data_IF_053398563159
#
_entry.id   IF_053398563159
#
_cell.length_a   1.000
_cell.length_b   1.000
_cell.length_c   1.000
_cell.angle_alpha   90.00
_cell.angle_beta   90.00
_cell.angle_gamma   90.00
#
_symmetry.space_group_name_H-M   'P 1'
#
loop_
_entity.id
_entity.type
_entity.pdbx_description
1 polymer ?
#
# COMPACT_ATOMS: atom_id res chain seq x y z
N UNK A 1 -1.85 -17.26 23.44
CA UNK A 1 -0.80 -16.82 22.37
C UNK A 1 0.90 -16.60 22.85
N UNK A 2 1.67 -17.61 22.43
CA UNK A 2 3.07 -16.81 23.22
C UNK A 2 3.65 -15.69 23.03
N UNK A 3 4.38 -15.39 23.81
CA UNK A 3 4.85 -13.83 24.28
C UNK A 3 6.18 -14.01 22.66
N UNK A 4 6.47 -12.17 22.20
CA UNK A 4 7.38 -12.41 21.12
C UNK A 4 8.81 -13.43 21.32
N UNK A 5 8.97 -13.28 22.96
CA UNK A 5 10.56 -14.02 23.06
C UNK A 5 10.36 -14.93 22.57
N UNK A 6 9.31 -15.83 23.38
CA UNK A 6 8.57 -17.41 23.72
C UNK A 6 9.30 -17.90 21.94
N UNK A 7 8.29 -17.06 20.83
CA UNK A 7 8.28 -17.04 19.18
C UNK A 7 9.51 -16.86 18.73
N UNK A 8 10.26 -15.89 19.22
CA UNK A 8 11.55 -15.57 18.59
C UNK A 8 12.37 -16.82 18.77
N UNK A 9 12.76 -17.22 19.88
CA UNK A 9 13.62 -19.04 20.05
C UNK A 9 13.15 -19.58 19.46
N UNK A 10 11.67 -20.16 19.47
CA UNK A 10 11.20 -21.06 18.57
C UNK A 10 11.41 -20.94 17.07
N UNK A 11 11.02 -19.94 16.69
CA UNK A 11 11.96 -19.30 15.45
C UNK A 11 13.31 -20.02 15.10
N UNK A 12 14.50 -19.54 16.03
CA UNK A 12 15.46 -19.91 16.06
C UNK A 12 16.30 -21.36 15.77
N UNK A 13 14.86 -22.17 17.14
CA UNK A 13 15.29 -23.44 17.16
C UNK A 13 14.98 -24.42 16.02
N UNK A 14 13.79 -24.01 15.17
CA UNK A 14 13.54 -25.06 14.16
C UNK A 14 13.52 -24.39 12.51
N UNK A 15 15.10 -23.37 12.68
CA UNK A 15 14.74 -22.66 11.18
C UNK A 15 15.44 -23.97 10.60
N UNK A 16 15.06 -23.97 9.32
CA UNK A 16 14.93 -25.18 8.10
C UNK A 16 16.80 -25.07 7.13
N UNK A 17 17.34 -25.79 6.81
CA UNK A 17 18.46 -25.73 6.20
C UNK A 17 17.81 -25.02 4.82
N UNK A 18 18.55 -23.80 4.43
CA UNK A 18 18.15 -23.06 3.07
C UNK A 18 18.77 -23.58 1.76
N UNK A 19 18.75 -24.81 1.63
CA UNK A 19 18.84 -25.36 0.59
C UNK A 19 17.75 -25.36 -0.58
N UNK A 20 16.57 -25.41 -0.63
CA UNK A 20 15.80 -25.54 -1.84
C UNK A 20 15.74 -24.72 -2.70
N UNK A 21 16.33 -23.26 -2.75
CA UNK A 21 16.44 -21.99 -3.81
C UNK A 21 16.79 -21.10 -2.97
N UNK A 22 16.37 -20.12 -3.85
CA UNK A 22 16.78 -18.23 -4.02
C UNK A 22 15.58 -18.14 -4.58
N UNK A 23 14.97 -17.07 -3.71
CA UNK A 23 13.77 -16.24 -4.18
C UNK A 23 13.83 -14.71 -4.07
N UNK A 24 13.96 -13.53 -5.00
CA UNK A 24 13.54 -12.91 -4.45
C UNK A 24 12.48 -12.19 -4.39
N UNK A 25 11.99 -11.38 -3.66
CA UNK A 25 10.44 -10.52 -3.22
C UNK A 25 10.73 -9.65 -3.53
N UNK A 26 10.03 -8.84 -4.17
CA UNK A 26 9.69 -7.51 -4.62
C UNK A 26 8.46 -6.75 -3.91
N UNK A 27 9.29 -5.54 -2.84
CA UNK A 27 7.89 -5.27 -2.03
C UNK A 27 8.11 -5.79 -0.68
N UNK A 28 7.88 -5.03 0.60
CA UNK A 28 7.75 -5.27 2.04
C UNK A 28 6.59 -5.17 2.20
N UNK A 29 5.11 -5.21 2.01
CA UNK A 29 4.13 -4.56 2.34
C UNK A 29 3.59 -6.51 2.31
N UNK A 30 2.22 -6.74 2.90
CA UNK A 30 2.02 -7.64 3.64
C UNK A 30 1.87 -8.87 2.94
N UNK A 31 1.71 -8.27 1.28
CA UNK A 31 1.81 -10.10 0.77
C UNK A 31 3.46 -10.15 0.31
N UNK A 32 4.29 -9.49 0.17
CA UNK A 32 5.29 -9.50 0.33
C UNK A 32 6.15 -10.23 1.44
N UNK A 33 6.23 -9.83 2.48
CA UNK A 33 5.72 -10.45 3.96
C UNK A 33 5.65 -11.90 4.39
N UNK A 34 4.56 -11.95 3.47
CA UNK A 34 3.97 -13.10 3.72
C UNK A 34 4.67 -14.11 2.49
N UNK A 35 4.50 -13.76 1.91
CA UNK A 35 5.57 -14.73 0.62
C UNK A 35 6.96 -15.18 1.25
N UNK A 36 7.67 -13.89 1.80
CA UNK A 36 9.05 -14.38 2.08
C UNK A 36 9.12 -15.43 3.32
N UNK A 37 8.47 -14.88 4.54
CA UNK A 37 7.89 -15.38 5.82
C UNK A 37 7.51 -17.06 5.24
N UNK A 38 6.72 -17.31 4.40
CA UNK A 38 6.30 -18.99 4.05
C UNK A 38 7.04 -19.55 3.09
N UNK A 39 8.16 -18.88 2.22
CA UNK A 39 9.01 -19.71 1.66
C UNK A 39 10.29 -19.38 2.70
N UNK A 40 10.78 -18.82 3.09
CA UNK A 40 11.60 -19.09 4.18
C UNK A 40 11.63 -19.68 5.05
N UNK A 41 10.26 -20.59 6.24
CA UNK A 41 10.23 -21.32 6.55
C UNK A 41 10.26 -22.56 5.85
N UNK A 42 9.74 -23.22 4.62
CA UNK A 42 10.30 -23.92 3.24
C UNK A 42 11.59 -24.14 3.18
N UNK A 43 12.74 -23.74 3.63
CA UNK A 43 14.34 -23.61 3.33
C UNK A 43 14.23 -23.27 2.19
N UNK A 44 13.93 -22.23 1.39
CA UNK A 44 14.27 -21.55 0.48
C UNK A 44 15.33 -19.93 1.21
N UNK A 45 16.03 -19.84 0.39
CA UNK A 45 17.15 -18.08 0.60
C UNK A 45 16.37 -17.21 0.34
N UNK A 46 15.89 -16.51 0.89
CA UNK A 46 14.40 -15.28 0.40
C UNK A 46 15.24 -13.64 0.87
N UNK A 47 15.35 -12.88 -0.50
CA UNK A 47 15.89 -11.66 -0.47
C UNK A 47 14.79 -10.61 -0.34
N UNK A 48 14.36 -9.31 0.36
CA UNK A 48 13.23 -8.72 0.07
C UNK A 48 14.34 -7.61 -0.51
N UNK A 49 13.63 -6.82 -1.32
CA UNK A 49 14.03 -6.19 -2.11
C UNK A 49 12.90 -4.47 -1.77
N UNK A 50 13.34 -3.66 -1.04
CA UNK A 50 12.25 -2.59 -0.75
C UNK A 50 12.64 -1.21 -1.05
N UNK A 51 11.87 -0.16 -1.77
CA UNK A 51 12.29 0.51 -1.94
C UNK A 51 12.38 2.23 -0.97
N UNK A 52 11.39 2.15 0.19
CA UNK A 52 11.67 2.71 1.50
C UNK A 52 12.94 2.51 2.42
N UNK A 53 13.14 3.00 3.18
CA UNK A 53 14.09 2.71 4.18
C UNK A 53 14.22 1.81 5.64
N UNK A 54 12.10 1.91 5.59
CA UNK A 54 11.87 0.45 6.54
C UNK A 54 10.98 -0.57 5.75
N UNK A 55 10.97 -1.48 5.87
CA UNK A 55 10.01 -2.42 5.76
C UNK A 55 8.20 -2.50 6.09
N UNK A 56 7.78 -3.13 5.81
CA UNK A 56 6.15 -2.97 5.90
C UNK A 56 5.03 -2.25 5.24
N UNK A 57 5.72 -1.37 3.89
CA UNK A 57 4.93 -0.76 3.02
C UNK A 57 3.64 -0.61 3.51
N UNK A 58 2.48 -0.82 2.95
CA UNK A 58 1.25 0.02 3.66
C UNK A 58 0.84 -0.25 5.44
N UNK A 59 1.38 -1.13 5.85
CA UNK A 59 1.69 -1.31 7.69
C UNK A 59 2.48 -0.25 7.74
N UNK A 60 3.45 0.13 7.78
CA UNK A 60 4.36 0.93 8.07
C UNK A 60 3.82 2.61 7.20
N UNK A 61 3.71 2.80 6.17
CA UNK A 61 3.51 4.03 5.73
C UNK A 61 2.04 4.41 5.73
N UNK A 62 1.06 3.54 5.43
CA UNK A 62 -0.40 3.85 5.17
C UNK A 62 -1.46 4.07 6.38
N UNK A 63 -1.31 2.87 6.83
CA UNK A 63 -2.22 2.82 7.90
C UNK A 63 -1.70 3.27 9.44
N UNK A 64 -2.97 4.52 9.90
CA UNK A 64 -2.30 4.98 10.93
C UNK A 64 -1.93 4.15 12.59
N UNK A 65 -0.60 5.00 13.39
CA UNK A 65 -0.40 4.39 14.15
C UNK A 65 -1.74 3.85 14.83
N UNK A 66 -2.50 4.91 15.23
CA UNK A 66 -3.52 4.57 16.20
C UNK A 66 -4.63 3.09 15.72
N UNK A 67 -4.53 2.92 14.63
CA UNK A 67 -5.03 1.72 14.13
C UNK A 67 -4.11 0.68 14.04
N UNK A 68 -3.21 0.29 13.94
CA UNK A 68 -1.98 -0.36 13.70
C UNK A 68 -0.19 0.38 14.29
N UNK A 69 -0.28 -0.30 15.69
CA UNK A 69 1.03 0.60 16.54
C UNK A 69 2.36 -0.17 15.20
N UNK A 70 3.07 0.63 15.43
CA UNK A 70 4.22 0.60 14.57
C UNK A 70 5.19 -0.50 15.15
N UNK A 71 5.01 -0.46 16.73
CA UNK A 71 6.16 -1.98 16.74
C UNK A 71 5.28 -2.78 16.70
N UNK A 72 4.36 -3.16 16.94
CA UNK A 72 3.64 -4.75 16.29
C UNK A 72 4.59 -4.40 14.47
N UNK A 73 4.27 -3.92 14.10
CA UNK A 73 5.04 -4.31 12.44
C UNK A 73 6.20 -4.66 12.41
N UNK A 74 7.13 -3.74 13.43
CA UNK A 74 8.66 -4.11 13.44
C UNK A 74 8.98 -5.78 14.02
N UNK A 75 7.82 -6.27 15.10
CA UNK A 75 7.86 -7.14 15.73
C UNK A 75 7.44 -8.44 14.62
N UNK A 76 6.60 -8.24 13.99
CA UNK A 76 6.54 -9.07 12.63
C UNK A 76 7.44 -9.44 11.75
N UNK A 77 8.28 -8.23 11.54
CA UNK A 77 9.18 -7.99 10.90
C UNK A 77 10.32 -8.95 10.68
N UNK A 78 10.75 -8.51 12.23
CA UNK A 78 12.06 -9.36 13.29
C UNK A 78 11.67 -10.82 13.23
N UNK A 79 10.41 -11.38 13.35
CA UNK A 79 10.20 -12.76 12.99
C UNK A 79 10.69 -13.38 11.89
N UNK A 80 10.52 -12.61 10.55
CA UNK A 80 10.56 -12.67 9.48
C UNK A 80 12.40 -12.55 9.25
N UNK A 81 12.97 -11.61 9.71
CA UNK A 81 14.25 -11.92 9.68
C UNK A 81 15.03 -12.99 10.26
N UNK A 82 14.34 -13.27 11.36
CA UNK A 82 14.81 -14.17 12.32
C UNK A 82 14.33 -15.61 11.25
N UNK A 83 13.79 -15.58 10.61
CA UNK A 83 13.59 -16.82 9.28
C UNK A 83 14.88 -16.61 8.22
N UNK A 84 16.04 -16.03 8.74
CA UNK A 84 16.78 -16.02 7.72
C UNK A 84 16.69 -15.46 6.36
N UNK A 85 15.10 -14.24 6.19
CA UNK A 85 15.32 -13.23 5.30
C UNK A 85 16.00 -12.06 5.36
N UNK A 86 16.61 -11.99 3.99
CA UNK A 86 17.35 -10.74 4.32
C UNK A 86 16.75 -9.17 3.51
N UNK A 87 17.18 -7.96 4.27
CA UNK A 87 16.54 -7.28 3.55
C UNK A 87 17.08 -5.79 3.19
N UNK A 88 16.64 -5.67 1.78
CA UNK A 88 17.58 -4.84 0.92
C UNK A 88 16.82 -3.85 1.13
N UNK A 89 16.90 -2.31 1.60
CA UNK A 89 15.95 -1.53 1.77
C UNK A 89 16.66 -0.60 1.01
N UNK A 90 16.01 1.03 0.53
CA UNK A 90 16.30 1.84 0.04
C UNK A 90 16.61 1.17 -1.86
N UNK A 91 16.12 0.04 -2.17
CA UNK A 91 16.07 -0.33 -3.24
C UNK A 91 15.06 -0.47 -4.36
N UNK A 92 15.35 0.29 -5.15
CA UNK A 92 13.88 0.38 -6.29
C UNK A 92 14.19 -0.38 -7.38
N UNK A 93 13.45 -1.48 -7.54
CA UNK A 93 13.49 -2.09 -8.32
C UNK A 93 12.93 -2.10 -10.07
N UNK A 94 13.61 -1.61 -11.23
CA UNK A 94 13.15 -0.87 -12.40
C UNK A 94 13.49 0.61 -12.36
N UNK A 95 14.56 0.77 -11.34
CA UNK A 95 15.67 2.10 -11.33
C UNK A 95 17.09 1.25 -11.02
N UNK A 96 17.39 1.09 -10.13
CA UNK A 96 18.62 0.66 -9.65
C UNK A 96 19.00 -1.01 -10.55
N UNK A 97 17.87 -1.41 -10.65
CA UNK A 97 18.37 -2.88 -11.12
C UNK A 97 17.05 -3.17 -11.54
N UNK A 98 16.82 -4.29 -12.40
CA UNK A 98 15.66 -4.79 -13.40
C UNK A 98 15.42 -6.11 -12.42
N UNK A 99 14.52 -7.03 -13.41
CA UNK A 99 14.09 -8.32 -13.42
C UNK A 99 15.06 -9.62 -13.74
N UNK A 100 16.15 -8.97 -14.85
CA UNK A 100 16.67 -9.82 -15.68
C UNK A 100 18.14 -9.61 -14.48
N UNK A 101 18.13 -8.45 -13.91
CA UNK A 101 19.96 -8.31 -13.14
C UNK A 101 19.60 -9.13 -11.96
N UNK A 102 18.00 -9.46 -11.54
CA UNK A 102 18.01 -10.54 -10.10
C UNK A 102 18.34 -11.27 -10.76
N UNK A 103 17.75 -11.83 -11.93
CA UNK A 103 18.07 -13.35 -11.95
C UNK A 103 19.71 -13.41 -12.20
N UNK A 104 20.21 -12.79 -13.33
CA UNK A 104 21.69 -12.56 -13.13
C UNK A 104 22.11 -13.12 -12.04
N UNK A 105 21.67 -12.94 -11.13
CA UNK A 105 22.48 -12.77 -9.34
C UNK A 105 22.43 -14.17 -8.92
N UNK A 106 21.38 -14.62 -9.83
CA UNK A 106 21.14 -16.57 -9.32
C UNK A 106 19.78 -16.45 -8.53
N UNK A 107 18.95 -15.89 -8.64
CA UNK A 107 17.49 -16.21 -7.88
C UNK A 107 16.72 -17.39 -8.78
N UNK A 108 16.66 -18.12 -8.26
CA UNK A 108 15.34 -18.90 -9.39
C UNK A 108 14.20 -18.53 -9.15
N UNK A 109 13.26 -17.91 -8.62
CA UNK A 109 12.13 -17.21 -9.37
C UNK A 109 11.97 -15.82 -8.60
N UNK A 110 11.18 -14.85 -8.47
CA UNK A 110 11.18 -13.21 -8.26
C UNK A 110 9.53 -13.47 -8.18
N UNK A 111 9.27 -13.28 -7.24
CA UNK A 111 7.93 -12.07 -6.87
C UNK A 111 7.61 -10.76 -6.35
N UNK A 112 6.86 -10.16 -7.39
CA UNK A 112 6.22 -8.67 -7.63
C UNK A 112 5.43 -8.31 -6.39
N UNK A 113 5.27 -7.86 -5.35
CA UNK A 113 4.78 -7.40 -4.22
C UNK A 113 4.34 -6.35 -4.35
N UNK A 114 4.37 -5.21 -4.93
CA UNK A 114 5.19 -3.71 -5.19
C UNK A 114 3.48 -2.99 -4.49
N UNK A 115 2.40 -3.53 -4.85
CA UNK A 115 0.87 -3.54 -4.25
C UNK A 115 0.47 -1.89 -5.39
N UNK A 116 0.09 -1.09 -5.04
CA UNK A 116 -0.71 0.32 -5.93
C UNK A 116 0.06 1.63 -4.70
N UNK A 117 1.20 1.81 -5.74
CA UNK A 117 1.81 3.04 -5.04
C UNK A 117 1.53 4.43 -6.07
N UNK A 118 0.78 4.26 -6.77
CA UNK A 118 0.59 5.39 -7.22
C UNK A 118 -0.84 5.79 -7.50
N UNK A 119 -1.15 6.90 -6.76
CA UNK A 119 -2.49 7.78 -6.46
C UNK A 119 -3.31 8.14 -7.92
N UNK A 120 -4.62 7.48 -8.13
CA UNK A 120 -5.37 8.20 -8.86
C UNK A 120 -5.42 9.94 -9.08
N UNK A 121 -4.99 10.32 -10.47
CA UNK A 121 -5.35 11.99 -10.51
C UNK A 121 -6.58 11.76 -10.38
N UNK A 122 -7.47 12.53 -10.10
CA UNK A 122 -8.58 13.33 -11.11
C UNK A 122 -8.57 14.38 -12.26
N UNK A 123 -9.38 14.39 -13.20
CA UNK A 123 -9.06 14.91 -14.46
C UNK A 123 -10.26 16.14 -14.10
N UNK A 124 -10.14 17.37 -13.31
CA UNK A 124 -10.91 18.02 -13.45
C UNK A 124 -10.22 19.73 -13.00
N UNK A 125 -11.14 21.02 -13.52
CA UNK A 125 -9.95 22.33 -12.81
C UNK A 125 -9.27 22.25 -11.51
N UNK A 126 -8.42 22.90 -11.87
CA UNK A 126 -8.28 22.78 -10.02
C UNK A 126 -7.25 21.62 -9.66
N UNK A 127 -7.01 20.47 -9.89
CA UNK A 127 -6.23 19.53 -9.36
C UNK A 127 -5.00 19.72 -9.25
N UNK A 128 -4.55 20.89 -9.61
CA UNK A 128 -2.83 21.21 -9.66
C UNK A 128 -2.73 22.57 -8.41
N UNK A 129 -3.82 22.57 -7.93
CA UNK A 129 -3.45 23.95 -7.04
C UNK A 129 -3.01 23.35 -5.69
N UNK A 130 -2.04 24.02 -5.31
CA UNK A 130 -1.09 24.09 -3.99
C UNK A 130 -2.90 24.06 -2.83
N UNK A 131 -2.40 22.76 -1.86
CA UNK A 131 -3.17 22.25 -0.99
C UNK A 131 -4.61 21.16 -1.33
N UNK A 132 -4.42 20.61 -2.29
CA UNK A 132 -5.16 19.80 -3.00
C UNK A 132 -3.77 18.54 -3.18
N UNK A 133 -3.56 17.55 -2.54
CA UNK A 133 -2.78 16.53 -1.99
C UNK A 133 -3.25 15.20 -1.92
N UNK A 134 -2.85 13.85 -1.82
CA UNK A 134 -2.88 12.71 -2.20
C UNK A 134 -3.43 12.42 -0.66
N UNK A 135 -4.31 11.84 -0.31
CA UNK A 135 -3.93 11.27 1.03
C UNK A 135 -3.59 10.11 1.69
N UNK A 136 -2.90 9.54 0.58
CA UNK A 136 -1.90 8.27 0.91
C UNK A 136 -0.92 9.51 1.66
N UNK A 137 -0.40 10.12 0.93
CA UNK A 137 1.23 11.35 1.13
C UNK A 137 0.29 11.50 2.76
N UNK A 138 -0.73 12.59 3.18
CA UNK A 138 -0.77 12.23 3.83
C UNK A 138 -0.84 12.19 5.54
N UNK A 139 -1.02 10.53 5.21
CA UNK A 139 -0.82 9.07 5.89
C UNK A 139 0.57 9.41 5.83
N UNK A 140 1.20 8.89 4.60
CA UNK A 140 2.72 8.79 5.13
C UNK A 140 3.55 10.06 5.97
N UNK A 141 3.33 11.37 5.46
CA UNK A 141 4.16 12.29 6.68
C UNK A 141 3.49 12.18 7.79
N UNK A 142 2.32 12.13 8.20
CA UNK A 142 1.84 11.94 9.82
C UNK A 142 2.47 10.52 10.19
N UNK A 143 2.38 9.65 9.67
CA UNK A 143 3.30 8.26 10.27
C UNK A 143 4.62 8.59 10.94
N UNK A 144 5.25 8.82 9.73
CA UNK A 144 6.69 9.39 9.96
C UNK A 144 7.29 10.74 10.86
N UNK A 145 5.82 11.34 11.01
CA UNK A 145 5.96 12.34 11.96
C UNK A 145 5.75 12.27 13.44
N UNK A 146 4.91 10.98 13.18
CA UNK A 146 4.40 10.41 14.63
C UNK A 146 6.27 9.88 15.03
N UNK A 147 7.17 8.89 14.04
CA UNK A 147 7.66 8.23 14.94
C UNK A 147 8.90 9.64 14.84
N UNK A 148 8.90 10.67 14.98
CA UNK A 148 9.94 11.25 15.08
C UNK A 148 10.56 11.81 13.98
N UNK A 149 10.94 11.20 12.76
CA UNK A 149 11.53 11.48 11.56
C UNK A 149 11.48 12.44 11.02
N UNK A 150 10.23 13.36 11.28
CA UNK A 150 10.18 14.66 10.81
C UNK A 150 9.49 15.67 11.30
N UNK A 151 9.83 17.13 11.31
CA UNK A 151 9.27 17.95 11.85
C UNK A 151 7.98 18.14 11.49
N UNK A 152 6.54 18.87 12.41
CA UNK A 152 5.27 18.76 12.47
C UNK A 152 5.23 19.80 10.73
N UNK A 153 6.08 20.84 10.35
CA UNK A 153 5.54 21.47 9.29
C UNK A 153 5.78 20.74 7.85
N UNK A 154 6.04 19.08 8.06
CA UNK A 154 6.52 18.07 6.79
C UNK A 154 5.08 18.38 6.91
N UNK A 155 3.75 17.90 7.50
CA UNK A 155 2.59 17.21 7.68
C UNK A 155 1.88 18.27 6.64
N UNK A 156 1.09 17.85 5.74
CA UNK A 156 0.52 18.83 4.43
C UNK A 156 -0.94 19.72 5.41
N UNK A 157 -1.50 18.73 6.75
CA UNK A 157 -2.06 19.35 7.13
C UNK A 157 -2.28 20.51 8.50
N UNK A 158 -2.16 21.92 8.37
CA UNK A 158 -2.20 22.61 8.97
C UNK A 158 -3.40 22.74 9.99
N UNK A 159 -2.82 23.54 11.53
CA UNK A 159 -3.79 23.20 12.56
C UNK A 159 -4.75 24.26 12.04
N UNK A 160 -6.09 24.32 12.71
CA UNK A 160 -7.09 25.31 12.32
C UNK A 160 -7.51 25.44 10.46
N UNK A 161 -7.03 24.74 9.67
CA UNK A 161 -7.51 24.31 8.54
C UNK A 161 -8.83 23.54 8.06
N UNK A 162 -9.65 24.12 7.44
CA UNK A 162 -10.53 23.12 6.96
C UNK A 162 -10.64 22.60 6.09
N UNK A 163 -10.86 21.16 6.07
CA UNK A 163 -10.17 19.73 5.09
C UNK A 163 -11.44 19.38 4.38
N UNK A 164 -11.37 19.44 3.20
CA UNK A 164 -12.43 18.36 2.63
C UNK A 164 -11.11 16.69 2.39
N UNK A 165 -12.25 15.86 2.06
CA UNK A 165 -11.47 14.19 2.09
C UNK A 165 -12.31 13.64 1.21
N UNK A 166 -11.93 13.50 -0.24
CA UNK A 166 -12.74 13.27 -1.74
C UNK A 166 -12.83 11.85 -2.01
N UNK A 167 -13.79 10.94 -1.54
CA UNK A 167 -13.98 9.91 -1.53
C UNK A 167 -14.63 9.07 -0.31
N UNK A 168 -14.84 7.62 0.18
CA UNK A 168 -15.32 7.43 1.04
C UNK A 168 -14.85 5.63 1.71
N UNK A 169 -13.98 5.49 1.10
CA UNK A 169 -13.18 4.22 1.36
C UNK A 169 -12.63 4.12 3.16
N UNK A 170 -11.66 3.07 3.15
CA UNK A 170 -10.94 3.12 4.46
C UNK A 170 -9.93 3.98 4.74
N UNK A 171 -9.11 4.29 3.41
CA UNK A 171 -8.33 5.23 3.13
C UNK A 171 -8.52 6.95 3.50
N UNK A 172 -10.20 7.10 3.20
CA UNK A 172 -10.99 8.08 3.47
C UNK A 172 -10.80 8.37 4.85
N UNK A 173 -11.54 7.87 5.35
CA UNK A 173 -11.95 7.26 6.52
C UNK A 173 -9.86 7.34 7.43
N UNK A 174 -8.98 6.70 7.39
CA UNK A 174 -7.79 7.45 8.19
C UNK A 174 -7.43 8.56 7.85
N UNK A 175 -7.20 8.81 6.45
CA UNK A 175 -6.88 10.63 6.22
C UNK A 175 -7.96 11.88 7.18
N UNK A 176 -9.12 11.06 7.11
CA UNK A 176 -9.83 12.06 7.95
C UNK A 176 -9.87 12.28 9.41
N UNK A 177 -9.57 11.06 9.87
CA UNK A 177 -9.19 11.14 11.10
C UNK A 177 -7.88 11.13 11.81
N UNK A 178 -6.72 11.19 10.76
CA UNK A 178 -5.83 11.69 10.90
C UNK A 178 -5.03 13.35 10.71
N UNK A 179 -6.41 13.73 9.65
CA UNK A 179 -6.46 15.55 9.65
C UNK A 179 -7.03 16.20 10.97
N UNK A 180 -8.02 15.24 11.42
CA UNK A 180 -8.75 15.73 12.80
C UNK A 180 -7.48 15.74 13.95
N UNK A 181 -6.81 14.75 14.06
CA UNK A 181 -5.64 14.36 14.91
C UNK A 181 -4.00 15.35 14.66
N UNK A 182 -4.09 15.88 13.25
CA UNK A 182 -3.24 16.78 12.86
C UNK A 182 -3.62 18.42 13.52
N UNK A 183 -5.19 18.54 14.41
CA UNK A 183 -5.69 19.68 14.79
C UNK A 183 -6.71 20.68 13.36
N UNK A 184 -7.09 20.08 12.25
CA UNK A 184 -7.81 20.82 11.39
C UNK A 184 -9.13 21.10 12.61
N UNK A 185 -9.21 22.49 12.20
CA UNK A 185 -10.58 23.26 12.69
C UNK A 185 -12.34 22.49 12.29
N UNK A 186 -12.00 21.68 11.34
CA UNK A 186 -12.91 20.72 10.83
C UNK A 186 -12.98 19.21 9.88
N UNK A 187 -13.32 18.65 9.41
CA UNK A 187 -12.69 17.76 8.65
C UNK A 187 -14.09 17.24 7.77
N UNK A 188 -14.76 17.24 6.41
CA UNK A 188 -15.65 16.39 6.04
C UNK A 188 -15.37 15.54 4.57
N UNK A 189 -15.74 14.52 5.00
CA UNK A 189 -15.61 13.97 3.73
C UNK A 189 -17.12 13.54 2.57
N UNK A 190 -16.70 14.23 1.38
CA UNK A 190 -17.49 14.56 0.30
C UNK A 190 -17.17 13.34 -1.07
N UNK A 191 -18.80 13.02 -0.88
CA UNK A 191 -18.65 11.36 -1.08
C UNK A 191 -20.17 11.08 -2.56
N UNK A 192 -19.25 11.12 -3.62
CA UNK A 192 -20.71 11.50 -4.95
C UNK A 192 -21.83 10.33 -4.80
N UNK A 193 -22.19 9.36 -3.97
CA UNK A 193 -23.17 8.30 -3.58
C UNK A 193 -23.88 8.16 -2.69
N UNK A 194 -24.96 7.49 -1.90
CA UNK A 194 -25.01 7.62 -0.94
C UNK A 194 -24.28 6.95 0.49
N UNK A 195 -25.30 6.65 1.69
CA UNK A 195 -24.27 6.24 2.73
C UNK A 195 -24.07 5.03 2.60
N UNK A 196 -25.56 4.14 1.91
CA UNK A 196 -25.58 2.90 1.61
C UNK A 196 -24.62 2.41 1.00
N UNK A 197 -23.89 3.12 -0.12
CA UNK A 197 -22.44 2.80 -1.17
C UNK A 197 -21.76 2.89 -0.65
N UNK A 198 -21.20 3.25 0.39
CA UNK A 198 -19.41 3.55 1.38
C UNK A 198 -19.42 2.03 1.27
N UNK A 199 -18.09 2.05 0.99
CA UNK A 199 -17.23 0.82 1.04
C UNK A 199 -16.11 1.03 2.33
N UNK A 200 -16.26 1.80 3.13
CA UNK A 200 -15.30 1.71 4.21
C UNK A 200 -16.15 0.99 5.04
N UNK A 201 -15.34 0.05 5.85
CA UNK A 201 -15.67 -0.46 7.06
C UNK A 201 -16.65 0.14 8.48
N UNK A 202 -18.02 -0.85 8.25
CA UNK A 202 -18.99 0.03 9.67
C UNK A 202 -18.27 0.91 10.79
N UNK A 203 -17.24 0.37 10.84
CA UNK A 203 -16.71 0.60 12.80
C UNK A 203 -15.72 1.27 12.19
N UNK A 204 -14.88 2.00 11.10
CA UNK A 204 -14.10 3.00 10.71
C UNK A 204 -15.28 4.34 10.64
N UNK A 205 -16.73 4.04 9.89
CA UNK A 205 -17.24 4.88 9.31
C UNK A 205 -17.97 5.96 11.23
N UNK A 206 -18.16 4.91 11.78
CA UNK A 206 -18.53 5.07 13.51
C UNK A 206 -17.58 5.93 14.10
N UNK A 207 -16.03 5.14 13.88
CA UNK A 207 -15.18 5.81 14.62
C UNK A 207 -15.18 7.62 13.96
N UNK A 208 -15.10 7.94 12.80
CA UNK A 208 -14.73 9.41 12.02
C UNK A 208 -16.06 9.67 12.44
N UNK A 209 -16.83 9.38 12.44
CA UNK A 209 -18.22 10.23 13.34
C UNK A 209 -18.11 10.55 14.91
N UNK A 210 -17.64 9.90 14.92
CA UNK A 210 -17.02 9.99 16.81
C UNK A 210 -16.28 10.88 17.23
N UNK A 211 -15.23 10.80 16.06
CA UNK A 211 -14.39 11.99 15.98
C UNK A 211 -14.80 13.38 15.57
N UNK A 212 -15.93 13.44 14.99
CA UNK A 212 -16.69 14.94 14.51
C UNK A 212 -16.03 15.29 12.90
N UNK A 213 -16.05 14.25 12.18
CA UNK A 213 -15.76 13.57 10.95
C UNK A 213 -17.09 14.56 10.33
N UNK A 214 -17.49 14.93 9.42
CA UNK A 214 -18.62 15.26 9.12
C UNK A 214 -18.98 14.60 7.28
N UNK A 215 -20.16 14.64 6.90
CA UNK A 215 -20.60 13.42 5.58
C UNK A 215 -21.04 14.54 4.68
N UNK A 216 -20.78 14.94 3.71
CA UNK A 216 -21.63 15.48 2.21
C UNK A 216 -21.98 14.41 1.31
N UNK A 217 -22.87 13.47 1.57
CA UNK A 217 -23.51 12.58 0.34
C UNK A 217 -23.80 13.01 -0.60
N UNK A 218 -23.92 12.16 -1.82
CA UNK A 218 -24.27 12.43 -3.14
C UNK A 218 -23.80 13.78 -3.66
N UNK A 219 -23.08 14.27 -3.62
CA UNK A 219 -21.47 15.19 -3.64
C UNK A 219 -20.98 15.31 -4.86
N UNK A 220 -21.09 15.43 -5.92
CA UNK A 220 -19.86 15.39 -6.69
C UNK A 220 -19.52 16.07 -7.28
N UNK A 221 -18.07 16.12 -6.92
CA UNK A 221 -17.41 17.66 -7.01
C UNK A 221 -17.31 17.69 -8.88
N UNK A 222 -17.44 18.97 -9.11
CA UNK A 222 -16.77 19.22 -10.46
C UNK A 222 -15.47 20.11 -10.73
N UNK A 223 -15.15 20.65 -9.76
CA UNK A 223 -13.95 22.12 -9.68
C UNK A 223 -13.67 22.05 -8.12
N UNK A 224 -11.89 22.19 -7.94
CA UNK A 224 -11.45 22.96 -7.24
C UNK A 224 -11.17 24.25 -7.31
N UNK A 225 -11.57 25.35 -6.36
CA UNK A 225 -11.35 26.55 -6.47
C UNK A 225 -10.77 27.21 -5.94
N UNK A 226 -9.57 27.93 -6.58
CA UNK A 226 -8.38 28.35 -6.17
C UNK A 226 -8.25 29.77 -5.99
N UNK A 227 -7.61 30.48 -5.47
CA UNK A 227 -7.11 32.00 -5.47
C UNK A 227 -6.23 32.71 -6.19
N UNK A 228 -5.98 33.87 -6.31
CA UNK A 228 -5.06 34.30 -7.13
C UNK A 228 -3.32 33.81 -7.21
N UNK A 229 -3.27 32.94 -6.11
CA UNK A 229 -1.62 32.93 -5.52
C UNK A 229 -2.20 31.43 -5.90
N UNK A 230 -2.74 30.91 -6.54
CA UNK A 230 -2.79 29.12 -6.89
C UNK A 230 -2.50 28.24 -5.59
N UNK A 231 -3.50 28.62 -4.86
CA UNK A 231 -3.69 27.97 -3.38
C UNK A 231 -5.48 27.67 -3.79
N UNK A 232 -5.53 26.63 -3.28
CA UNK A 232 -6.99 26.19 -2.75
C UNK A 232 -7.82 26.31 -1.72
N UNK A 233 -9.03 27.33 -2.20
CA UNK A 233 -10.05 27.84 -1.29
C UNK A 233 -11.60 27.19 -1.04
N UNK A 234 -11.40 26.41 -1.85
CA UNK A 234 -13.14 25.33 -1.86
C UNK A 234 -13.05 24.78 -3.06
N UNK A 235 -14.45 24.22 -3.16
CA UNK A 235 -14.57 23.00 -3.95
C UNK A 235 -15.94 23.55 -5.32
N UNK A 236 -16.07 23.38 -5.65
CA UNK A 236 -17.49 23.26 -6.64
C UNK A 236 -18.45 21.93 -7.15
N UNK A 237 -19.02 21.47 -6.36
CA UNK A 237 -19.79 19.96 -6.52
C UNK A 237 -21.35 19.99 -7.01
N UNK A 238 -21.77 19.44 -7.76
CA UNK A 238 -23.50 18.86 -8.15
C UNK A 238 -23.75 18.42 -7.26
N UNK A 239 -24.93 18.31 -6.08
CA UNK A 239 -25.63 18.07 -5.22
C UNK A 239 -27.23 17.76 -5.72
N UNK A 240 -28.07 16.98 -5.40
CA UNK A 240 -29.28 16.56 -5.71
C UNK A 240 -30.05 18.04 -5.87
N UNK A 241 -29.33 19.26 -5.14
CA UNK A 241 -30.42 20.18 -4.75
C UNK A 241 -29.84 21.70 -5.66
N UNK A 242 -28.96 20.87 -6.88
CA UNK A 242 -28.16 21.64 -7.75
C UNK A 242 -26.76 21.64 -7.66
N UNK A 243 -25.76 22.90 -8.02
CA UNK A 243 -24.42 22.99 -7.81
C UNK A 243 -24.22 24.16 -6.69
N UNK A 244 -23.10 23.84 -5.92
CA UNK A 244 -22.93 24.47 -4.47
C UNK A 244 -21.45 24.42 -4.77
N UNK A 245 -20.93 25.91 -4.05
CA UNK A 245 -19.83 25.85 -3.26
C UNK A 245 -19.36 25.61 -1.75
N UNK A 246 -18.39 25.19 -1.69
CA UNK A 246 -17.77 24.89 -0.42
C UNK A 246 -16.61 25.39 0.04
N UNK A 247 -16.78 26.02 0.79
CA UNK A 247 -14.86 26.73 1.70
C UNK A 247 -14.15 25.45 2.21
N UNK A 248 -12.93 25.17 1.50
CA UNK A 248 -11.78 24.39 2.27
C UNK A 248 -10.20 24.94 2.47
N UNK A 249 -9.44 25.01 3.06
CA UNK A 249 -8.15 25.41 3.17
C UNK A 249 -7.77 24.01 2.03
N UNK A 250 -7.82 23.30 2.36
CA UNK A 250 -6.98 21.92 1.67
C UNK A 250 -8.11 20.86 1.20
N UNK A 251 -7.81 20.31 0.20
CA UNK A 251 -8.63 19.34 -0.63
C UNK A 251 -7.31 17.79 -0.09
N UNK A 252 -8.09 16.50 -0.06
CA UNK A 252 -7.02 15.25 0.46
C UNK A 252 -8.02 14.33 -0.48
N UNK A 253 -7.24 13.53 -1.50
CA UNK A 253 -8.04 12.92 -2.60
C UNK A 253 -7.67 11.58 -1.93
N UNK A 254 -8.71 10.64 -1.92
CA UNK A 254 -8.93 9.48 -1.51
C UNK A 254 -9.72 8.78 -2.19
N UNK A 255 -9.21 8.95 -3.85
CA UNK A 255 -10.37 8.06 -4.57
C UNK A 255 -9.51 6.95 -5.55
N UNK A 256 -8.60 6.00 -4.54
CA UNK A 256 -8.03 5.06 -5.00
C UNK A 256 -6.25 4.87 -5.53
N UNK A 257 -5.99 4.38 -5.68
CA UNK A 257 -4.82 3.92 -6.46
C UNK A 257 -4.49 2.99 -7.50
N UNK A 258 -3.43 2.86 -8.01
CA UNK A 258 -3.29 2.21 -9.31
C UNK A 258 -1.58 1.78 -8.91
N UNK A 259 -1.06 0.34 -9.82
CA UNK A 259 -0.06 -0.08 -9.58
C UNK A 259 1.67 0.48 -10.48
N UNK A 260 2.02 0.97 -9.95
CA UNK A 260 3.25 1.89 -10.63
C UNK A 260 3.87 0.73 -11.98
N UNK A 261 3.62 1.45 -12.72
CA UNK A 261 4.26 0.78 -14.03
C UNK A 261 5.44 0.07 -14.31
N UNK A 262 6.61 1.00 -13.42
CA UNK A 262 7.99 1.18 -13.25
C UNK A 262 8.35 -0.54 -13.55
N UNK A 263 8.72 -1.33 -13.07
CA UNK A 263 8.81 -2.91 -13.08
C UNK A 263 8.35 -3.25 -14.08
N UNK A 264 7.32 -3.40 -14.75
CA UNK A 264 6.41 -3.68 -15.84
C UNK A 264 7.07 -3.09 -17.21
N UNK A 265 7.11 -1.93 -16.86
CA UNK A 265 7.86 -1.39 -18.42
C UNK A 265 9.71 -1.30 -18.38
N UNK A 266 10.20 -1.40 -17.15
CA UNK A 266 11.84 -1.99 -17.72
C UNK A 266 11.94 -3.45 -17.57
N UNK A 267 11.00 -4.43 -17.53
CA UNK A 267 11.09 -6.05 -17.86
C UNK A 267 10.03 -6.16 -19.41
N UNK A 268 10.96 -6.90 -19.93
CA UNK A 268 9.95 -7.52 -20.94
C UNK A 268 9.09 -9.10 -20.64
N UNK A 269 8.19 -9.38 -20.82
CA UNK A 269 7.42 -10.35 -21.09
C UNK A 269 6.71 -10.55 -19.79
N UNK A 270 5.84 -9.38 -18.93
CA UNK A 270 4.88 -9.26 -17.91
C UNK A 270 3.78 -8.56 -18.88
N UNK A 271 2.80 -9.06 -19.16
CA UNK A 271 1.95 -8.69 -19.16
C UNK A 271 0.89 -7.67 -18.05
N UNK A 272 -0.05 -6.81 -18.49
CA UNK A 272 -0.82 -6.43 -17.49
C UNK A 272 -2.32 -6.32 -18.47
N UNK A 273 -3.75 -5.95 -17.54
CA UNK A 273 -4.77 -5.37 -18.08
C UNK A 273 -4.57 -3.67 -18.56
N UNK A 274 -5.84 -3.42 -18.96
CA UNK A 274 -5.51 -2.05 -19.72
C UNK A 274 -5.54 -0.84 -18.23
N UNK A 275 -5.36 -1.09 -16.76
CA UNK A 275 -5.54 -0.66 -15.49
C UNK A 275 -4.10 -0.63 -14.99
N UNK A 276 -3.42 -1.46 -15.81
CA UNK A 276 -2.12 -2.01 -15.07
C UNK A 276 -1.54 -2.72 -14.34
N UNK A 277 -2.69 -3.59 -13.69
CA UNK A 277 -2.82 -4.64 -12.92
C UNK A 277 -1.91 -5.87 -13.67
N UNK A 278 -1.01 -6.40 -13.17
CA UNK A 278 -0.44 -7.63 -13.40
C UNK A 278 -1.17 -9.28 -13.79
N UNK A 279 -1.26 -9.75 -14.93
CA UNK A 279 -2.01 -10.99 -15.29
C UNK A 279 -1.13 -11.91 -14.51
N UNK A 280 -1.92 -12.50 -13.83
CA UNK A 280 -1.18 -14.16 -13.41
C UNK A 280 -2.04 -15.47 -13.75
N UNK A 281 -1.17 -16.32 -13.70
CA UNK A 281 -2.01 -17.95 -14.36
C UNK A 281 -2.21 -18.33 -12.83
N UNK A 282 -3.43 -19.25 -13.07
CA UNK A 282 -3.54 -20.24 -11.95
C UNK A 282 -2.43 -21.33 -11.66
N UNK A 283 -1.77 -21.92 -12.96
CA UNK A 283 -1.00 -22.90 -12.76
C UNK A 283 0.17 -22.51 -13.31
N UNK A 284 1.09 -22.38 -12.82
CA UNK A 284 1.29 -22.44 -11.41
C UNK A 284 0.78 -20.98 -10.92
N UNK A 285 -0.15 -21.21 -9.92
CA UNK A 285 -0.72 -20.18 -9.01
C UNK A 285 0.11 -18.99 -8.98
N UNK A 286 -0.19 -17.53 -9.40
CA UNK A 286 0.48 -16.51 -9.50
C UNK A 286 1.53 -16.06 -10.08
N UNK A 287 1.90 -17.15 -11.41
CA UNK A 287 2.63 -17.25 -12.06
C UNK A 287 2.62 -16.14 -13.24
N UNK A 288 3.10 -14.71 -13.52
CA UNK A 288 2.62 -14.10 -14.55
C UNK A 288 3.31 -14.48 -16.20
N UNK A 289 3.10 -13.95 -17.45
CA UNK A 289 3.07 -14.27 -18.59
C UNK A 289 4.58 -14.18 -18.50
N UNK A 290 5.51 -13.75 -17.41
CA UNK A 290 6.68 -14.40 -17.51
C UNK A 290 7.13 -15.38 -16.70
N UNK A 291 7.91 -16.43 -17.27
CA UNK A 291 8.51 -17.48 -16.38
C UNK A 291 9.26 -17.30 -15.59
N UNK A 292 9.23 -17.66 -14.17
CA UNK A 292 9.78 -17.56 -12.91
C UNK A 292 9.52 -16.11 -12.68
N UNK A 293 8.77 -15.75 -13.12
CA UNK A 293 8.08 -14.46 -12.35
C UNK A 293 7.10 -14.47 -12.15
N UNK A 294 6.57 -14.25 -10.29
CA UNK A 294 4.68 -14.16 -9.91
C UNK A 294 4.92 -13.25 -9.47
N UNK A 295 3.48 -12.63 -9.44
CA UNK A 295 2.85 -11.56 -8.60
C UNK A 295 1.90 -11.47 -7.29
N UNK A 296 1.42 -11.02 -6.59
CA UNK A 296 -0.02 -11.27 -5.93
C UNK A 296 -0.37 -9.80 -4.90
N UNK A 297 -1.38 -9.90 -4.10
CA UNK A 297 -1.35 -8.56 -3.52
C UNK A 297 -2.14 -7.89 -4.06
N UNK A 298 -2.22 -6.29 -3.82
CA UNK A 298 -2.71 -5.56 -4.82
C UNK A 298 -2.07 -5.01 -6.38
N UNK A 299 -0.73 -5.69 -6.44
CA UNK A 299 -0.57 -5.54 -8.05
C UNK A 299 -1.40 -6.30 -8.96
N UNK A 300 -1.73 -6.94 -7.95
CA UNK A 300 -2.58 -8.51 -9.12
C UNK A 300 -4.33 -8.30 -9.23
N UNK A 301 -4.89 -7.72 -7.54
CA UNK A 301 -6.04 -7.72 -7.62
C UNK A 301 -6.45 -6.30 -6.95
N UNK A 302 -7.30 -5.36 -7.26
CA UNK A 302 -7.75 -4.32 -6.74
C UNK A 302 -7.91 -4.20 -5.07
N UNK A 303 -7.29 -3.08 -5.05
CA UNK A 303 -6.66 -2.85 -3.62
C UNK A 303 -7.95 -3.26 -2.52
N UNK A 304 -7.98 -3.72 -1.73
CA UNK A 304 -9.01 -4.49 -0.60
C UNK A 304 -8.47 -4.67 1.08
N UNK A 305 -8.46 -5.60 1.60
CA UNK A 305 -8.24 -5.85 3.24
C UNK A 305 -6.66 -6.39 2.89
N UNK A 306 -5.53 -6.03 4.12
CA UNK A 306 -4.56 -6.60 4.27
C UNK A 306 -4.61 -7.89 4.20
N UNK A 307 -5.59 -8.84 5.15
CA UNK A 307 -5.68 -10.28 5.04
C UNK A 307 -5.64 -10.56 3.63
N UNK A 308 -6.87 -10.07 3.15
CA UNK A 308 -7.17 -10.67 1.57
C UNK A 308 -5.66 -10.70 0.28
N UNK A 309 -4.50 -9.83 0.86
CA UNK A 309 -3.64 -9.64 0.30
C UNK A 309 -2.55 -10.52 0.77
N UNK A 310 -2.75 -11.10 1.83
CA UNK A 310 -1.60 -12.10 2.66
C UNK A 310 -2.22 -13.61 2.73
N UNK A 311 -3.57 -13.95 2.42
CA UNK A 311 -4.25 -15.06 1.35
C UNK A 311 -3.86 -15.19 0.56
N UNK A 312 -4.29 -14.41 -0.53
CA UNK A 312 -3.76 -14.43 -2.00
C UNK A 312 -2.42 -14.62 -2.09
N UNK A 313 -0.97 -14.05 -1.03
CA UNK A 313 0.40 -14.07 -1.36
C UNK A 313 0.43 -15.85 -0.49
N UNK A 314 -0.20 -16.45 0.40
CA UNK A 314 0.50 -17.78 0.63
C UNK A 314 -0.15 -18.49 -0.83
N UNK A 315 -1.11 -18.72 -1.61
CA UNK A 315 -1.40 -19.48 -2.59
C UNK A 315 -0.26 -19.32 -3.63
N UNK A 316 0.54 -18.24 -3.86
CA UNK A 316 1.42 -17.60 -4.80
C UNK A 316 2.39 -18.39 -4.33
N UNK A 317 3.02 -18.23 -2.51
CA UNK A 317 4.42 -18.78 -2.46
C UNK A 317 4.43 -20.76 -2.61
N UNK A 318 3.11 -21.12 -2.14
CA UNK A 318 3.25 -22.40 -3.09
C UNK A 318 3.07 -22.74 -4.12
N UNK A 319 2.52 -21.51 -4.76
CA UNK A 319 2.70 -21.65 -6.35
C UNK A 319 4.64 -21.71 -6.93
N UNK A 320 5.32 -20.60 -6.61
CA UNK A 320 6.65 -20.05 -6.19
C UNK A 320 7.20 -21.76 -5.60
N UNK A 321 6.89 -22.51 -4.57
CA UNK A 321 8.08 -23.48 -4.30
C UNK A 321 7.50 -24.59 -5.38
N UNK A 322 6.65 -24.73 -6.03
CA UNK A 322 5.91 -25.75 -7.10
C UNK A 322 7.37 -25.63 -8.08
N UNK A 323 6.94 -24.43 -8.53
CA UNK A 323 7.40 -24.27 -9.79
C UNK A 323 9.42 -24.14 -9.31
N UNK A 324 10.17 -23.82 -8.46
CA UNK A 324 11.70 -24.22 -8.19
C UNK A 324 12.29 -25.31 -8.07
N UNK A 325 10.48 -26.33 -7.66
CA UNK A 325 11.34 -27.76 -7.62
C UNK A 325 11.07 -28.34 -8.36
N UNK A 326 10.14 -28.19 -9.54
CA UNK A 326 10.03 -28.74 -10.90
C UNK A 326 11.72 -28.23 -11.51
N UNK A 327 11.29 -27.13 -11.74
CA UNK A 327 12.88 -26.49 -12.38
C UNK A 327 14.52 -27.45 -12.36
N UNK A 328 14.25 -27.60 -11.26
CA UNK A 328 15.41 -28.18 -10.41
C UNK A 328 15.62 -29.63 -10.66
N UNK A 329 14.30 -30.19 -10.52
CA UNK A 329 14.45 -31.85 -10.71
C UNK A 329 13.93 -32.16 -12.27
N UNK A 330 14.72 -31.12 -13.47
CA UNK A 330 14.33 -31.49 -14.58
C UNK A 330 15.67 -31.12 -15.20
N UNK A 331 16.68 -29.95 -14.28
CA UNK A 331 17.89 -29.47 -14.69
C UNK A 331 18.83 -30.62 -14.34
N UNK A 332 18.32 -31.75 -13.09
CA UNK A 332 19.27 -32.72 -12.90
C UNK A 332 19.44 -33.92 -13.97
#
# INVERSE_FOLDING_TARGET
MADFDTEMKLIREKLPQKTRGKVAVIGSGPAGLTVAGDLARQGFNVTIFESQAEPGGVLMYGIPEYRLPKQVVRQEIEKIEALGVTFLLNCVVGKQLNIDDIFAQGYDAIFIGSGTALPKSLDIPGAGLRGVIQATYLLHMANIYNEGTVGRDKVPVIEGEHVAVMGCGNVAMDAARTAVRMGAASVTIVYRRTEADMPAIQAEYQAALQEGVKFLWQTSMTEFLGNEDGKVVGLRANTPEGVKEYAFDRICLAVGSRPASRIVSTTEGIETDDNGYVLVKERPFGMTSRKGVFAGGDVVHRPQTVVMAMKAAKSVAVGIAQYVDAVKLLSE
#
